data_IF_737212074090
#
_entry.id   IF_737212074090
#
_cell.length_a   1.000
_cell.length_b   1.000
_cell.length_c   1.000
_cell.angle_alpha   90.00
_cell.angle_beta   90.00
_cell.angle_gamma   90.00
#
_symmetry.space_group_name_H-M   'P 1'
#
loop_
_entity.id
_entity.type
_entity.pdbx_description
1 polymer ?
#
# COMPACT_ATOMS: atom_id res chain seq x y z
N UNK A 1 -52.16 -29.92 54.62
CA UNK A 1 -50.95 -30.81 54.27
C UNK A 1 -50.70 -30.37 53.22
N UNK A 2 -49.57 -29.55 53.85
CA UNK A 2 -48.72 -28.81 52.20
C UNK A 2 -47.82 -30.12 51.62
N UNK A 3 -48.03 -30.25 50.13
CA UNK A 3 -46.74 -30.65 49.16
C UNK A 3 -46.26 -29.54 48.43
N UNK A 4 -45.18 -29.58 48.56
CA UNK A 4 -43.88 -28.78 48.13
C UNK A 4 -43.60 -29.13 46.48
N UNK A 5 -43.95 -28.72 45.54
CA UNK A 5 -43.42 -28.62 44.30
C UNK A 5 -42.28 -27.75 44.03
N UNK A 6 -40.75 -28.97 43.64
CA UNK A 6 -39.63 -28.17 43.25
C UNK A 6 -39.74 -28.14 41.30
N UNK A 7 -39.26 -26.92 41.39
CA UNK A 7 -38.97 -26.72 40.19
C UNK A 7 -37.40 -26.51 39.82
N UNK A 8 -37.50 -27.16 38.53
CA UNK A 8 -36.05 -27.57 37.83
C UNK A 8 -35.52 -26.57 37.46
N UNK A 9 -34.16 -26.06 38.31
CA UNK A 9 -33.15 -24.56 37.26
C UNK A 9 -32.41 -25.78 36.33
N UNK A 10 -32.94 -25.37 35.39
CA UNK A 10 -32.11 -25.08 33.96
C UNK A 10 -30.72 -24.18 34.03
N UNK A 11 -29.27 -24.29 34.56
CA UNK A 11 -28.31 -23.82 34.44
C UNK A 11 -27.93 -23.86 32.65
N UNK A 12 -28.21 -22.76 32.09
CA UNK A 12 -27.89 -22.53 30.71
C UNK A 12 -25.98 -21.86 30.71
N UNK A 13 -25.29 -22.42 30.64
CA UNK A 13 -24.17 -22.06 30.55
C UNK A 13 -23.73 -21.12 29.03
N UNK A 14 -24.23 -20.00 29.27
CA UNK A 14 -23.50 -19.31 28.42
C UNK A 14 -22.15 -19.23 27.62
N UNK A 15 -21.90 -20.42 27.13
CA UNK A 15 -20.30 -20.37 26.45
C UNK A 15 -20.20 -18.89 25.49
N UNK A 16 -19.90 -17.98 26.21
CA UNK A 16 -19.25 -16.56 25.64
C UNK A 16 -18.13 -17.21 24.47
N UNK A 17 -18.40 -17.36 23.40
CA UNK A 17 -16.99 -17.45 22.26
C UNK A 17 -16.48 -16.30 22.67
N UNK A 18 -15.42 -15.75 23.17
CA UNK A 18 -14.95 -14.45 22.93
C UNK A 18 -14.11 -14.79 21.23
N UNK A 19 -14.62 -14.48 20.37
CA UNK A 19 -14.03 -14.16 18.79
C UNK A 19 -12.50 -13.49 19.16
N UNK A 20 -11.64 -13.60 19.26
CA UNK A 20 -10.22 -12.37 19.20
C UNK A 20 -10.26 -12.04 18.01
N UNK A 21 -11.28 -11.20 17.82
CA UNK A 21 -11.25 -10.49 15.93
C UNK A 21 -9.88 -9.57 16.20
N UNK A 22 -9.50 -10.45 14.84
CA UNK A 22 -8.37 -9.77 14.21
C UNK A 22 -8.61 -8.28 14.00
N UNK A 23 -7.82 -7.38 14.18
CA UNK A 23 -8.91 -5.97 13.90
C UNK A 23 -8.02 -5.93 12.71
N UNK A 24 -9.38 -6.10 11.69
CA UNK A 24 -8.93 -6.11 10.01
C UNK A 24 -8.76 -4.77 10.13
N UNK A 25 -7.79 -3.77 8.71
CA UNK A 25 -7.44 -3.19 8.54
C UNK A 25 -8.35 -2.50 8.00
N UNK A 26 -8.96 -1.08 8.44
CA UNK A 26 -10.19 -0.54 7.93
C UNK A 26 -10.13 0.28 6.98
N UNK A 27 -10.72 -0.54 5.65
CA UNK A 27 -10.53 0.15 4.44
C UNK A 27 -11.72 1.25 4.45
N UNK A 28 -11.78 2.79 4.63
CA UNK A 28 -12.03 3.37 4.13
C UNK A 28 -13.55 3.09 3.29
N UNK A 29 -14.60 3.91 3.21
CA UNK A 29 -15.55 3.75 2.25
C UNK A 29 -15.06 4.39 1.41
N UNK A 30 -15.45 4.49 -0.29
CA UNK A 30 -15.39 5.32 -1.45
C UNK A 30 -16.17 6.96 -1.02
N UNK A 31 -15.82 7.95 -1.05
CA UNK A 31 -16.70 9.31 -0.88
C UNK A 31 -16.78 9.77 -2.62
N UNK A 32 -17.35 11.11 -2.04
CA UNK A 32 -17.55 11.90 -3.22
C UNK A 32 -16.33 12.36 -4.00
N UNK A 33 -15.35 12.03 -3.65
CA UNK A 33 -13.69 12.38 -4.70
C UNK A 33 -13.26 11.08 -5.24
N UNK A 34 -14.13 9.49 -4.78
CA UNK A 34 -13.64 8.30 -5.57
C UNK A 34 -14.73 7.49 -6.26
N UNK A 35 -15.60 8.49 -6.96
CA UNK A 35 -16.95 7.41 -7.43
C UNK A 35 -16.51 6.67 -7.65
N UNK A 36 -17.21 5.43 -7.70
CA UNK A 36 -17.01 4.44 -8.17
C UNK A 36 -18.17 3.76 -9.72
N UNK A 37 -19.08 4.79 -10.04
CA UNK A 37 -20.12 4.39 -10.51
C UNK A 37 -21.01 5.78 -11.77
N UNK A 38 -19.50 6.48 -11.52
CA UNK A 38 -20.00 7.17 -13.03
C UNK A 38 -18.49 8.39 -13.21
N UNK A 39 -17.64 8.88 -14.24
CA UNK A 39 -16.44 9.28 -14.52
C UNK A 39 -16.22 10.99 -14.31
N UNK A 40 -16.28 11.42 -13.33
CA UNK A 40 -16.46 13.13 -12.66
C UNK A 40 -15.52 13.47 -13.99
N UNK A 41 -15.93 14.87 -13.55
CA UNK A 41 -15.11 15.52 -14.52
C UNK A 41 -14.53 16.62 -13.46
N UNK A 42 -12.63 17.20 -13.60
CA UNK A 42 -11.75 17.59 -13.03
C UNK A 42 -11.79 19.25 -14.16
N UNK A 43 -11.93 20.58 -13.68
CA UNK A 43 -11.41 21.27 -14.41
C UNK A 43 -10.69 22.00 -13.77
N UNK A 44 -9.25 22.79 -13.93
CA UNK A 44 -7.91 23.43 -13.50
C UNK A 44 -8.10 24.56 -14.61
N UNK A 45 -8.61 25.60 -14.13
CA UNK A 45 -8.16 27.35 -14.42
C UNK A 45 -6.79 27.34 -14.15
N UNK A 46 -5.53 28.04 -14.75
CA UNK A 46 -4.18 27.98 -14.06
C UNK A 46 -4.01 29.26 -15.70
N UNK A 47 -2.81 30.27 -14.74
CA UNK A 47 -2.85 31.14 -15.53
C UNK A 47 -1.93 31.06 -17.41
N UNK A 48 -1.84 31.03 -17.98
CA UNK A 48 -0.75 30.60 -19.10
C UNK A 48 0.07 30.68 -19.62
N UNK A 49 1.04 31.75 -18.85
CA UNK A 49 2.33 31.74 -18.16
C UNK A 49 2.96 30.60 -17.54
N UNK A 50 1.96 30.77 -16.06
CA UNK A 50 2.11 29.34 -15.29
C UNK A 50 2.50 27.97 -15.67
N UNK A 51 1.14 27.86 -16.66
CA UNK A 51 1.18 26.68 -17.49
C UNK A 51 1.94 26.08 -18.07
N UNK A 52 2.59 27.47 -19.42
CA UNK A 52 4.01 27.48 -20.31
C UNK A 52 4.87 27.10 -19.01
N UNK A 53 4.85 27.59 -17.79
CA UNK A 53 6.02 26.70 -17.21
C UNK A 53 6.32 25.82 -16.85
N UNK A 54 5.02 25.64 -15.87
CA UNK A 54 4.42 23.71 -15.32
C UNK A 54 4.69 22.72 -16.14
N UNK A 55 4.69 22.63 -17.67
CA UNK A 55 4.55 21.90 -18.48
C UNK A 55 6.04 21.78 -19.41
N UNK A 56 7.06 23.07 -18.84
CA UNK A 56 8.45 22.78 -19.42
C UNK A 56 9.18 21.58 -18.96
N UNK A 57 10.16 20.34 -19.68
CA UNK A 57 10.66 19.92 -18.98
C UNK A 57 12.03 20.31 -18.23
N UNK A 58 12.21 22.13 -18.17
CA UNK A 58 13.65 21.86 -17.12
C UNK A 58 13.01 22.53 -16.20
N UNK A 59 11.32 22.68 -15.60
CA UNK A 59 10.69 23.10 -14.47
C UNK A 59 11.17 22.53 -13.26
N UNK A 60 11.44 22.64 -11.96
CA UNK A 60 11.24 22.21 -10.78
C UNK A 60 9.43 21.74 -11.06
N UNK A 61 9.49 20.42 -10.55
CA UNK A 61 7.84 19.36 -10.88
C UNK A 61 8.30 20.17 -8.96
N UNK A 62 8.13 19.97 -8.65
CA UNK A 62 8.04 19.72 -6.90
C UNK A 62 7.02 21.32 -6.89
N UNK A 63 7.64 22.71 -7.29
CA UNK A 63 6.91 24.29 -7.54
C UNK A 63 5.25 23.54 -8.01
N UNK A 64 4.90 24.15 -7.04
CA UNK A 64 3.40 24.08 -6.99
C UNK A 64 3.20 25.44 -7.74
N UNK A 65 1.73 25.86 -8.70
CA UNK A 65 1.54 26.89 -9.23
C UNK A 65 -0.13 26.96 -8.32
N UNK A 66 -0.80 28.49 -8.15
CA UNK A 66 -2.03 28.33 -7.76
C UNK A 66 -2.81 28.33 -9.26
N UNK A 67 -3.95 27.73 -9.15
CA UNK A 67 -5.17 27.43 -9.70
C UNK A 67 -6.32 27.18 -9.59
N UNK A 68 -7.83 27.37 -10.01
CA UNK A 68 -8.41 26.90 -9.76
C UNK A 68 -9.05 25.81 -10.12
N UNK A 69 -9.33 24.89 -8.88
CA UNK A 69 -9.79 23.56 -9.74
C UNK A 69 -11.67 23.59 -9.16
N UNK A 70 -12.25 22.85 -10.07
CA UNK A 70 -13.89 22.50 -10.30
C UNK A 70 -14.11 21.24 -10.43
N UNK A 71 -15.02 20.39 -9.34
CA UNK A 71 -15.30 19.52 -9.67
C UNK A 71 -16.49 19.19 -9.71
N UNK A 72 -16.74 18.55 -11.09
CA UNK A 72 -18.18 18.48 -11.37
C UNK A 72 -18.55 16.67 -11.69
N UNK A 73 -19.60 16.50 -11.13
CA UNK A 73 -20.36 14.86 -10.86
C UNK A 73 -22.03 15.14 -11.09
N UNK A 74 -22.61 14.13 -10.83
CA UNK A 74 -23.76 13.71 -10.88
C UNK A 74 -24.84 14.52 -9.38
N UNK A 75 -23.85 14.58 -8.89
CA UNK A 75 -23.98 14.87 -7.26
C UNK A 75 -23.76 16.95 -7.44
N UNK A 76 -23.51 17.17 -8.39
CA UNK A 76 -23.01 18.44 -8.18
C UNK A 76 -21.73 19.27 -8.46
N UNK A 77 -21.62 20.39 -8.31
CA UNK A 77 -20.09 20.77 -8.69
C UNK A 77 -19.60 21.69 -7.44
N UNK A 78 -18.32 20.83 -6.92
CA UNK A 78 -17.56 22.24 -6.14
C UNK A 78 -16.56 22.87 -6.52
N UNK A 79 -16.04 23.98 -6.25
CA UNK A 79 -15.34 25.31 -6.61
C UNK A 79 -14.35 26.00 -5.95
N UNK A 80 -13.50 25.30 -5.88
CA UNK A 80 -12.08 25.39 -4.94
C UNK A 80 -10.87 26.47 -5.53
N UNK A 81 -10.71 27.36 -5.04
CA UNK A 81 -9.68 28.71 -5.65
C UNK A 81 -8.38 28.34 -4.88
N UNK A 82 -7.43 28.73 -5.33
CA UNK A 82 -5.84 28.81 -4.52
C UNK A 82 -5.56 27.41 -4.45
N UNK A 83 -5.46 26.59 -5.38
CA UNK A 83 -4.84 25.18 -5.17
C UNK A 83 -3.73 25.08 -5.35
N UNK A 84 -2.68 24.55 -5.31
CA UNK A 84 -1.73 24.18 -5.60
C UNK A 84 -1.87 23.17 -6.84
N UNK A 85 -0.90 22.95 -7.80
CA UNK A 85 -1.32 22.12 -9.19
C UNK A 85 0.27 22.11 -9.68
N UNK A 86 0.32 21.39 -9.96
CA UNK A 86 1.66 20.68 -10.71
C UNK A 86 2.25 18.89 -10.94
N UNK A 87 3.07 19.24 -11.72
CA UNK A 87 3.37 18.14 -12.28
C UNK A 87 3.96 17.34 -11.19
N UNK A 88 3.80 15.74 -11.65
CA UNK A 88 3.97 14.60 -10.42
C UNK A 88 4.92 13.38 -11.13
N UNK A 89 5.48 12.66 -10.44
CA UNK A 89 6.18 11.17 -11.16
C UNK A 89 7.67 11.19 -10.93
N UNK A 90 8.17 10.30 -11.02
CA UNK A 90 10.15 10.43 -11.76
C UNK A 90 9.95 10.49 -13.64
N UNK A 91 9.81 9.04 -13.87
CA UNK A 91 9.89 8.72 -15.03
C UNK A 91 8.65 9.33 -15.81
N UNK A 92 7.50 8.89 -15.62
CA UNK A 92 6.01 9.72 -16.09
C UNK A 92 6.29 11.70 -16.40
N UNK A 93 7.41 12.15 -15.68
CA UNK A 93 7.85 13.42 -15.62
C UNK A 93 8.01 14.08 -17.71
N UNK A 94 8.55 12.97 -18.24
CA UNK A 94 9.05 12.81 -19.56
C UNK A 94 7.84 12.03 -20.63
N UNK A 95 6.85 11.67 -20.09
CA UNK A 95 5.96 11.16 -20.88
C UNK A 95 5.26 12.79 -21.56
N UNK A 96 4.45 12.44 -22.87
CA UNK A 96 3.68 13.11 -23.30
C UNK A 96 2.08 13.86 -22.71
N UNK A 97 1.65 12.40 -22.21
CA UNK A 97 0.82 12.38 -21.38
C UNK A 97 1.30 12.82 -19.92
N UNK A 98 1.46 13.55 -19.83
CA UNK A 98 1.83 14.15 -18.42
C UNK A 98 0.45 13.59 -16.99
N UNK A 99 1.47 13.97 -15.83
CA UNK A 99 0.40 13.41 -14.66
C UNK A 99 0.48 14.27 -13.44
N UNK A 100 -0.30 14.58 -12.97
CA UNK A 100 -0.70 15.95 -12.08
C UNK A 100 -0.54 15.46 -10.55
N UNK A 101 -0.86 16.60 -9.55
CA UNK A 101 -0.82 16.25 -8.39
C UNK A 101 -1.32 17.89 -8.47
N UNK A 102 -2.67 18.06 -7.67
CA UNK A 102 -3.47 18.56 -6.95
C UNK A 102 -3.11 19.41 -5.40
N UNK A 103 -3.13 20.14 -4.97
CA UNK A 103 -2.83 20.39 -3.31
C UNK A 103 -3.65 21.35 -2.52
N UNK A 104 -4.59 21.02 -2.00
CA UNK A 104 -5.61 21.62 -1.67
C UNK A 104 -5.05 23.17 -0.44
N UNK A 105 -4.17 22.26 -0.10
CA UNK A 105 -3.75 23.07 1.44
C UNK A 105 -2.29 24.17 0.97
N UNK A 106 -1.53 23.84 -0.60
CA UNK A 106 -0.24 24.57 -0.62
C UNK A 106 -0.88 26.23 -0.30
N UNK A 107 -1.68 26.55 -0.77
CA UNK A 107 -1.66 28.08 -0.46
C UNK A 107 -2.96 28.58 0.70
N UNK A 108 -3.86 27.58 1.14
CA UNK A 108 -4.65 27.73 2.40
C UNK A 108 -4.25 27.02 3.56
N UNK A 109 -3.76 27.05 4.43
CA UNK A 109 -3.21 26.48 5.54
C UNK A 109 -4.28 25.84 6.10
N UNK A 110 -4.09 23.76 6.31
CA UNK A 110 -5.05 23.18 6.85
C UNK A 110 -6.35 23.14 5.60
N UNK A 111 -6.73 22.88 4.50
CA UNK A 111 -7.57 22.93 4.18
C UNK A 111 -7.77 21.48 3.31
N UNK A 112 -9.01 20.94 3.70
CA UNK A 112 -9.68 19.47 2.82
C UNK A 112 -10.75 19.83 2.09
N UNK A 113 -10.13 18.77 0.76
CA UNK A 113 -11.48 18.86 0.20
C UNK A 113 -11.90 17.48 0.50
N UNK A 114 -13.63 17.27 0.63
CA UNK A 114 -13.88 15.87 0.67
C UNK A 114 -12.53 14.66 1.89
N UNK A 115 -12.24 15.74 2.81
CA UNK A 115 -11.41 14.98 3.97
C UNK A 115 -9.75 14.60 2.80
N UNK A 116 -9.30 15.43 1.92
CA UNK A 116 -8.14 15.00 1.18
C UNK A 116 -7.43 16.28 1.34
N UNK A 117 -6.43 16.16 1.57
CA UNK A 117 -5.38 17.27 1.41
C UNK A 117 -4.95 17.46 -0.05
N UNK A 118 -4.59 16.36 -0.74
CA UNK A 118 -4.19 16.29 -1.83
C UNK A 118 -4.92 15.27 -2.99
N UNK A 119 -4.67 15.18 -3.92
CA UNK A 119 -5.06 14.43 -5.16
C UNK A 119 -3.47 13.55 -6.04
N UNK A 120 -3.33 12.71 -6.52
CA UNK A 120 -2.74 12.26 -7.91
C UNK A 120 -3.64 11.89 -8.92
N UNK A 121 -3.32 12.78 -10.38
CA UNK A 121 -3.88 12.34 -11.11
C UNK A 121 -3.34 11.76 -12.36
N UNK A 122 -3.12 10.23 -12.26
CA UNK A 122 -1.83 9.45 -12.94
C UNK A 122 -2.86 9.36 -14.40
N UNK A 123 -2.19 9.84 -15.50
CA UNK A 123 -1.98 9.97 -16.65
C UNK A 123 -2.13 8.34 -17.73
N UNK A 124 -1.76 7.08 -16.45
CA UNK A 124 -1.68 5.91 -16.98
C UNK A 124 -0.70 5.34 -18.14
N UNK A 125 0.37 6.58 -19.00
CA UNK A 125 0.54 6.52 -20.10
C UNK A 125 1.25 5.38 -21.19
N UNK A 126 1.90 4.19 -19.73
CA UNK A 126 2.51 2.98 -20.53
C UNK A 126 1.24 2.10 -20.39
N UNK A 127 0.36 2.36 -19.86
CA UNK A 127 -0.88 1.68 -19.62
C UNK A 127 -2.44 1.81 -20.93
N UNK A 128 -2.12 0.67 -21.66
CA UNK A 128 -3.37 0.99 -22.93
C UNK A 128 -4.67 0.57 -22.33
N UNK A 129 -4.63 -0.08 -21.18
CA UNK A 129 -5.63 -0.34 -20.66
C UNK A 129 -6.48 0.95 -19.39
N UNK A 130 -5.85 1.66 -19.19
CA UNK A 130 -5.54 2.75 -17.69
C UNK A 130 -6.42 1.87 -17.02
N UNK A 131 -6.25 0.28 -16.88
CA UNK A 131 -7.10 -0.47 -15.21
C UNK A 131 -6.19 -0.76 -14.74
N UNK A 132 -4.78 -1.18 -15.15
CA UNK A 132 -3.73 -1.85 -14.45
C UNK A 132 -3.57 -1.56 -12.46
N UNK A 133 -3.42 0.29 -12.76
CA UNK A 133 -3.32 0.44 -11.93
C UNK A 133 -4.77 0.21 -10.36
N UNK A 134 -5.61 0.45 -11.20
CA UNK A 134 -7.19 0.49 -10.06
C UNK A 134 -7.31 -0.96 -9.83
N UNK A 135 -6.84 -2.05 -10.80
CA UNK A 135 -6.88 -3.40 -10.51
C UNK A 135 -6.02 -4.00 -9.29
N UNK A 136 -4.97 -3.61 -9.61
CA UNK A 136 -3.75 -3.58 -8.38
C UNK A 136 -4.56 -3.00 -6.84
N UNK A 137 -4.94 -1.97 -7.42
CA UNK A 137 -5.64 -1.24 -5.45
C UNK A 137 -6.87 -2.26 -5.61
N UNK A 138 -7.39 -2.79 -5.94
CA UNK A 138 -8.75 -3.86 -5.75
C UNK A 138 -8.35 -4.85 -5.35
N UNK A 139 -7.21 -5.66 -6.09
CA UNK A 139 -6.74 -6.63 -5.59
C UNK A 139 -5.93 -6.52 -3.73
N UNK A 140 -5.42 -5.27 -3.67
CA UNK A 140 -5.00 -4.96 -2.26
C UNK A 140 -5.89 -4.87 -1.37
N UNK A 141 -7.03 -3.99 -1.72
CA UNK A 141 -8.42 -4.01 -0.86
C UNK A 141 -9.14 -5.45 -0.61
N UNK A 142 -9.38 -6.20 -1.11
CA UNK A 142 -9.55 -7.65 -1.08
C UNK A 142 -9.48 -8.24 -0.64
N UNK A 143 -8.20 -8.38 -0.53
CA UNK A 143 -6.63 -8.76 0.71
C UNK A 143 -6.71 -8.38 1.63
N UNK A 144 -7.57 -7.32 2.11
CA UNK A 144 -7.24 -6.34 3.09
C UNK A 144 -5.85 -6.54 3.77
N UNK A 145 -4.93 -5.49 2.67
CA UNK A 145 -3.55 -4.82 3.04
C UNK A 145 -3.53 -3.62 2.40
N UNK A 146 -3.30 -2.30 3.43
CA UNK A 146 -3.39 -1.22 3.22
C UNK A 146 -3.25 -0.57 1.38
N UNK A 147 -3.99 -0.41 1.19
CA UNK A 147 -4.83 0.29 -0.19
C UNK A 147 -4.93 1.66 -0.58
N UNK A 148 -4.84 2.23 -1.91
CA UNK A 148 -5.32 3.78 -2.37
C UNK A 148 -6.54 3.74 -2.68
N UNK A 149 -7.44 4.35 -2.40
CA UNK A 149 -8.92 4.50 -2.82
C UNK A 149 -8.36 5.23 -4.32
N UNK A 150 -9.24 4.78 -5.58
CA UNK A 150 -8.87 5.46 -6.59
C UNK A 150 -10.13 5.43 -7.24
N UNK A 151 -10.50 6.08 -8.24
CA UNK A 151 -11.76 6.86 -9.11
C UNK A 151 -11.26 7.33 -10.81
N UNK A 152 -11.76 6.80 -11.66
CA UNK A 152 -11.66 7.93 -13.09
C UNK A 152 -12.25 9.21 -13.21
N UNK A 153 -11.42 10.22 -13.48
CA UNK A 153 -12.12 11.28 -13.78
C UNK A 153 -11.26 11.83 -15.64
N UNK A 154 -12.44 12.55 -15.91
CA UNK A 154 -12.29 13.42 -17.25
C UNK A 154 -11.19 14.69 -16.34
N UNK A 155 -9.97 15.18 -17.26
CA UNK A 155 -9.58 16.60 -17.05
C UNK A 155 -9.30 17.68 -18.26
N UNK A 156 -9.85 18.66 -17.66
CA UNK A 156 -9.37 19.77 -18.64
C UNK A 156 -8.35 20.72 -17.88
N UNK A 157 -7.97 21.31 -18.39
CA UNK A 157 -6.97 22.28 -18.04
C UNK A 157 -7.27 23.70 -19.19
N UNK A 158 -7.64 24.42 -18.49
CA UNK A 158 -7.76 26.07 -19.47
C UNK A 158 -8.98 25.49 -21.06
N UNK A 159 -9.58 24.93 -19.86
CA UNK A 159 -10.90 24.28 -21.00
C UNK A 159 -10.31 23.31 -22.08
N UNK A 160 -9.01 22.81 -22.34
CA UNK A 160 -8.47 21.79 -23.18
C UNK A 160 -8.70 20.49 -22.22
N UNK A 161 -9.25 18.97 -22.92
CA UNK A 161 -9.20 18.29 -22.50
C UNK A 161 -8.03 17.85 -22.60
N UNK A 162 -7.41 17.30 -21.51
CA UNK A 162 -5.98 16.81 -21.34
C UNK A 162 -6.46 15.24 -21.17
N UNK A 163 -7.58 14.49 -21.36
CA UNK A 163 -7.55 13.10 -21.49
C UNK A 163 -8.37 12.01 -19.84
N UNK A 164 -8.44 10.81 -19.93
CA UNK A 164 -9.10 10.12 -18.73
C UNK A 164 -7.82 10.22 -17.91
N UNK A 165 -8.30 9.63 -16.69
CA UNK A 165 -7.10 9.69 -15.20
C UNK A 165 -7.89 9.33 -14.50
N UNK A 166 -6.58 8.54 -14.30
CA UNK A 166 -6.92 7.83 -12.79
C UNK A 166 -6.94 8.53 -11.73
N UNK A 167 -7.84 9.08 -10.76
CA UNK A 167 -7.63 9.80 -9.35
C UNK A 167 -6.74 8.93 -8.55
N UNK A 168 -5.80 8.90 -7.71
CA UNK A 168 -4.83 8.21 -6.66
C UNK A 168 -5.01 8.49 -5.17
N UNK A 169 -5.87 8.22 -4.60
CA UNK A 169 -5.72 8.61 -3.51
C UNK A 169 -3.74 8.85 -2.75
N UNK A 170 -3.56 9.89 -1.86
CA UNK A 170 -2.49 10.07 -1.32
C UNK A 170 -1.98 9.49 -0.38
N UNK A 171 -1.08 8.92 -0.44
CA UNK A 171 -0.64 7.90 1.02
C UNK A 171 0.26 9.24 1.75
N UNK A 172 -0.40 9.92 2.44
CA UNK A 172 -0.15 11.17 3.72
C UNK A 172 -0.72 10.85 5.29
N UNK A 173 -0.73 11.56 6.07
CA UNK A 173 -1.57 10.93 7.05
C UNK A 173 -3.21 11.47 7.38
N UNK A 174 -3.97 11.54 6.02
CA UNK A 174 -5.02 11.41 6.00
C UNK A 174 -5.42 10.19 5.33
N UNK A 175 -4.58 9.48 4.82
CA UNK A 175 -4.53 7.96 4.39
C UNK A 175 -4.34 7.77 6.01
N UNK A 176 -3.35 7.84 6.63
CA UNK A 176 -3.16 7.46 8.01
C UNK A 176 -4.32 7.16 9.15
N UNK A 177 -5.13 8.33 8.97
CA UNK A 177 -6.04 8.57 10.03
C UNK A 177 -7.05 7.71 9.84
N UNK A 178 -7.08 7.37 8.25
CA UNK A 178 -8.53 6.38 7.65
C UNK A 178 -8.25 4.81 8.15
N UNK A 179 -6.96 4.26 8.15
CA UNK A 179 -6.54 2.98 8.14
C UNK A 179 -6.04 2.92 9.83
N UNK A 180 -5.71 3.32 10.29
CA UNK A 180 -4.83 2.99 11.41
C UNK A 180 -5.37 3.83 12.16
N UNK A 181 -6.59 3.79 12.59
CA UNK A 181 -7.85 4.30 13.93
C UNK A 181 -7.02 4.82 14.84
N UNK A 182 -6.37 5.63 15.59
CA UNK A 182 -5.84 5.63 17.24
C UNK A 182 -4.43 5.42 17.20
N UNK A 183 -3.92 5.15 15.98
CA UNK A 183 -2.41 4.91 15.48
C UNK A 183 -2.00 5.01 14.25
N UNK A 184 -1.96 6.64 14.42
CA UNK A 184 -2.07 6.84 12.80
C UNK A 184 -0.86 8.41 13.09
N UNK A 185 -0.65 8.56 14.09
CA UNK A 185 0.70 9.78 14.47
C UNK A 185 2.00 9.22 14.26
N UNK A 186 2.28 8.41 13.63
CA UNK A 186 3.58 7.80 13.61
C UNK A 186 4.32 8.25 12.20
N UNK A 187 5.26 7.47 12.72
CA UNK A 187 6.59 8.49 11.15
C UNK A 187 6.38 7.35 9.78
N UNK A 188 6.02 8.39 8.37
CA UNK A 188 5.62 7.72 7.29
C UNK A 188 6.87 8.15 6.41
N UNK A 189 7.44 6.79 5.82
CA UNK A 189 8.44 7.24 4.77
C UNK A 189 7.83 6.66 3.66
N UNK A 190 8.62 7.44 2.38
CA UNK A 190 8.42 7.23 1.20
C UNK A 190 9.76 6.53 0.98
N UNK A 191 9.99 5.38 0.14
CA UNK A 191 11.09 5.09 -0.36
C UNK A 191 11.35 5.59 -1.89
N UNK A 192 12.96 5.79 -1.70
CA UNK A 192 13.34 6.48 -3.42
C UNK A 192 13.51 5.11 -4.31
N UNK A 193 13.48 5.18 -5.62
CA UNK A 193 14.18 4.08 -6.30
C UNK A 193 15.85 3.50 -5.91
N UNK A 194 15.75 2.60 -5.65
CA UNK A 194 16.84 1.45 -5.22
C UNK A 194 16.90 1.34 -3.91
N UNK A 195 15.91 1.71 -2.95
CA UNK A 195 15.73 1.61 -1.75
C UNK A 195 15.35 -0.44 -1.22
N UNK A 196 16.79 -1.25 -0.89
CA UNK A 196 16.50 -2.84 -0.47
C UNK A 196 16.12 -2.40 0.83
N UNK A 197 16.23 -1.76 2.09
CA UNK A 197 15.97 -2.16 3.20
C UNK A 197 17.61 -2.28 3.85
N UNK A 198 18.63 -1.99 2.90
CA UNK A 198 19.83 -2.70 3.53
C UNK A 198 20.47 -1.40 4.58
N UNK A 199 20.84 -2.42 6.10
CA UNK A 199 21.57 -1.49 6.93
C UNK A 199 22.49 -0.47 6.65
N UNK A 200 22.74 1.11 6.62
CA UNK A 200 23.97 1.86 6.00
C UNK A 200 24.54 2.06 7.30
N UNK A 201 24.06 1.95 8.84
CA UNK A 201 25.07 2.26 10.27
C UNK A 201 23.89 3.53 11.26
N UNK A 202 24.32 4.00 11.67
CA UNK A 202 23.57 4.18 12.92
C UNK A 202 23.36 5.96 12.70
N UNK A 203 24.31 6.32 11.47
CA UNK A 203 23.89 7.95 10.79
C UNK A 203 23.16 8.28 10.18
N UNK A 204 21.64 8.76 11.13
CA UNK A 204 20.39 9.08 10.18
C UNK A 204 20.84 10.31 8.74
N UNK A 205 21.57 10.31 8.90
CA UNK A 205 21.81 10.98 7.43
C UNK A 205 22.27 9.85 6.30
N UNK A 206 22.78 9.16 6.29
CA UNK A 206 22.55 7.74 5.87
C UNK A 206 21.26 7.34 5.09
N UNK A 207 19.77 7.45 5.60
CA UNK A 207 18.96 7.49 5.54
C UNK A 207 17.80 8.22 4.55
N UNK A 208 18.18 9.32 4.78
CA UNK A 208 17.35 10.69 4.28
C UNK A 208 16.62 11.14 2.83
N UNK A 209 18.05 10.18 1.97
CA UNK A 209 17.90 10.38 0.70
C UNK A 209 17.56 9.13 -0.10
N UNK A 210 17.22 8.27 0.79
CA UNK A 210 16.69 6.37 0.24
C UNK A 210 15.61 6.82 1.12
N UNK A 211 14.91 7.68 2.15
CA UNK A 211 13.64 7.14 2.76
C UNK A 211 13.07 8.87 3.03
N UNK A 212 11.83 9.42 2.30
CA UNK A 212 11.78 10.48 2.36
C UNK A 212 10.63 10.60 3.49
N UNK A 213 10.87 11.10 4.71
CA UNK A 213 9.94 11.45 5.74
C UNK A 213 8.62 11.97 5.14
N UNK A 214 7.41 11.62 5.60
CA UNK A 214 6.58 12.29 5.15
C UNK A 214 5.81 13.09 6.24
N UNK A 215 5.40 12.22 7.54
CA UNK A 215 4.77 12.87 8.66
C UNK A 215 6.03 13.00 9.83
N UNK A 216 5.91 13.90 11.02
CA UNK A 216 6.48 13.96 11.71
C UNK A 216 7.84 14.81 11.23
N UNK A 217 7.80 15.60 10.13
CA UNK A 217 9.27 16.33 9.59
C UNK A 217 10.10 17.38 10.58
N UNK A 218 9.20 17.60 11.22
CA UNK A 218 9.72 18.88 12.29
C UNK A 218 11.09 18.29 13.46
N UNK A 219 10.52 16.65 14.02
CA UNK A 219 11.02 15.70 14.55
C UNK A 219 12.31 15.36 13.79
N UNK A 220 11.97 14.72 12.36
CA UNK A 220 13.04 14.56 11.84
C UNK A 220 13.95 13.29 12.10
N UNK A 221 13.19 12.47 12.92
CA UNK A 221 13.97 11.07 13.39
C UNK A 221 13.59 9.98 12.79
N UNK A 222 15.06 9.31 12.41
CA UNK A 222 15.22 8.22 11.76
C UNK A 222 15.36 6.68 13.07
N UNK A 223 15.78 7.07 14.25
CA UNK A 223 16.48 6.16 14.84
C UNK A 223 15.33 5.11 14.88
N UNK A 224 13.82 4.71 14.21
CA UNK A 224 13.03 3.92 14.43
C UNK A 224 13.55 3.30 13.29
N UNK A 225 13.98 3.38 12.43
CA UNK A 225 14.19 2.82 10.80
C UNK A 225 15.54 2.04 10.77
N UNK A 226 16.12 3.34 11.49
CA UNK A 226 17.35 2.56 12.31
C UNK A 226 17.37 1.28 12.75
N UNK A 227 16.92 1.34 13.74
CA UNK A 227 16.48 -0.39 14.57
C UNK A 227 15.96 -1.05 13.80
N UNK A 228 14.94 -0.80 13.30
CA UNK A 228 14.46 -1.87 11.97
C UNK A 228 14.72 -2.27 11.01
N UNK A 229 15.97 -1.68 10.25
CA UNK A 229 16.86 -2.36 8.96
C UNK A 229 17.95 -2.78 10.06
N UNK A 230 18.37 -2.19 11.28
CA UNK A 230 19.67 -3.12 12.24
C UNK A 230 19.08 -4.08 12.39
N UNK A 231 18.07 -4.96 13.17
CA UNK A 231 17.23 -5.60 13.31
C UNK A 231 17.31 -6.74 12.46
N UNK A 232 16.88 -6.11 11.21
CA UNK A 232 16.46 -6.97 9.90
C UNK A 232 17.89 -7.42 8.88
N UNK A 233 18.90 -6.82 9.27
CA UNK A 233 20.19 -7.22 8.51
C UNK A 233 21.03 -7.59 9.31
N UNK A 234 21.43 -7.46 10.56
CA UNK A 234 22.53 -7.86 11.79
C UNK A 234 22.07 -8.78 12.64
N UNK A 235 20.13 -9.54 12.61
CA UNK A 235 19.98 -10.07 13.67
C UNK A 235 20.55 -11.92 12.88
N UNK A 236 21.12 -12.75 13.55
CA UNK A 236 21.49 -13.77 13.22
C UNK A 236 20.26 -14.86 12.87
N UNK A 237 20.44 -15.93 12.09
CA UNK A 237 19.02 -16.89 11.65
C UNK A 237 18.81 -17.45 12.39
N UNK A 238 18.78 -17.73 13.47
CA UNK A 238 18.53 -18.50 14.41
C UNK A 238 17.58 -17.94 15.22
N UNK A 239 17.67 -16.43 15.80
CA UNK A 239 17.33 -15.34 16.38
C UNK A 239 16.31 -14.66 15.11
N UNK A 240 16.20 -14.30 14.07
CA UNK A 240 15.64 -13.46 13.19
C UNK A 240 14.27 -13.50 13.59
N UNK A 241 13.74 -14.69 13.07
CA UNK A 241 12.66 -15.12 13.24
C UNK A 241 11.67 -14.37 14.45
N UNK A 242 12.47 -14.13 15.58
CA UNK A 242 11.73 -13.81 16.85
C UNK A 242 11.99 -12.21 16.58
N UNK A 243 12.92 -11.48 16.30
CA UNK A 243 13.39 -10.69 17.06
C UNK A 243 12.49 -9.53 15.44
N UNK A 244 12.31 -10.45 13.97
CA UNK A 244 11.40 -9.34 13.47
C UNK A 244 10.10 -8.94 13.51
N UNK A 245 9.28 -10.03 14.27
CA UNK A 245 8.13 -9.63 14.60
C UNK A 245 8.07 -8.27 15.77
N UNK A 246 9.03 -8.34 16.44
CA UNK A 246 9.05 -6.76 17.11
C UNK A 246 9.36 -5.61 16.56
N UNK A 247 9.36 -5.64 15.58
CA UNK A 247 9.85 -4.22 15.09
C UNK A 247 9.29 -4.38 13.50
N UNK A 248 8.55 -5.15 13.19
CA UNK A 248 7.76 -5.05 11.87
C UNK A 248 6.58 -6.09 11.69
N UNK A 249 5.19 -5.47 11.07
CA UNK A 249 4.31 -6.50 11.14
C UNK A 249 4.38 -7.70 9.98
N UNK A 250 4.90 -8.72 10.30
CA UNK A 250 5.46 -9.76 9.24
C UNK A 250 4.05 -10.59 8.40
N UNK A 251 2.86 -10.76 9.61
CA UNK A 251 2.11 -11.63 8.51
C UNK A 251 1.59 -10.31 7.81
N UNK A 252 1.09 -8.81 7.89
CA UNK A 252 1.00 -7.85 7.27
C UNK A 252 1.67 -7.38 5.69
N UNK A 253 2.57 -8.16 5.97
CA UNK A 253 4.04 -7.87 4.96
C UNK A 253 3.28 -9.44 3.92
N UNK A 254 3.76 -10.63 4.64
CA UNK A 254 3.66 -11.72 3.90
C UNK A 254 2.14 -11.69 2.85
N UNK A 255 1.22 -11.33 3.44
CA UNK A 255 -0.10 -11.17 2.82
C UNK A 255 0.10 -9.76 1.52
N UNK A 256 0.81 -8.72 2.08
CA UNK A 256 1.03 -7.86 0.71
C UNK A 256 2.17 -8.35 -0.21
N UNK A 257 3.14 -8.73 -0.01
CA UNK A 257 3.68 -9.66 -1.04
C UNK A 257 3.05 -10.68 -1.75
N UNK A 258 2.13 -11.13 -0.99
CA UNK A 258 1.74 -12.51 -2.11
C UNK A 258 0.73 -11.37 -3.05
N UNK A 259 -0.14 -10.22 -2.73
CA UNK A 259 -0.44 -9.22 -3.77
C UNK A 259 0.72 -9.30 -4.41
N UNK A 260 1.64 -7.75 -4.04
CA UNK A 260 2.87 -7.93 -5.43
C UNK A 260 3.37 -8.76 -6.20
N UNK A 261 3.77 -10.05 -5.75
CA UNK A 261 4.13 -11.27 -6.53
C UNK A 261 2.71 -11.78 -7.06
N UNK A 262 1.33 -11.56 -6.79
CA UNK A 262 0.14 -11.88 -7.80
C UNK A 262 0.02 -11.06 -8.35
N UNK A 263 0.05 -9.56 -8.69
CA UNK A 263 -0.23 -8.72 -9.20
C UNK A 263 1.01 -8.60 -10.42
N UNK A 264 2.10 -9.09 -10.15
CA UNK A 264 3.17 -8.63 -11.35
C UNK A 264 3.96 -7.97 -11.27
N UNK A 265 4.05 -6.90 -9.99
CA UNK A 265 4.71 -5.56 -9.80
C UNK A 265 5.73 -5.58 -9.19
N UNK A 266 6.70 -5.91 -10.89
CA UNK A 266 8.21 -5.90 -10.58
C UNK A 266 8.72 -4.91 -10.53
N UNK A 267 8.12 -3.62 -10.70
CA UNK A 267 8.13 -2.31 -10.20
C UNK A 267 8.64 -1.86 -8.80
N UNK A 268 7.89 -3.11 -7.83
CA UNK A 268 7.90 -2.77 -6.39
C UNK A 268 8.72 -3.44 -5.63
N UNK A 269 9.01 -3.36 -4.39
CA UNK A 269 10.72 -3.44 -3.54
C UNK A 269 10.95 -4.81 -3.87
N UNK A 270 10.10 -6.10 -3.89
CA UNK A 270 10.61 -7.27 -3.85
C UNK A 270 11.71 -7.92 -5.49
N UNK A 271 11.41 -7.32 -6.51
CA UNK A 271 12.42 -7.22 -7.62
C UNK A 271 13.01 -5.76 -7.77
N UNK A 272 12.62 -4.76 -7.82
CA UNK A 272 12.82 -3.49 -8.74
C UNK A 272 13.49 -2.44 -6.92
N UNK A 273 13.38 -2.73 -5.89
CA UNK A 273 13.66 -2.04 -5.36
C UNK A 273 12.74 -0.55 -4.69
N UNK A 274 11.53 -0.60 -5.00
CA UNK A 274 10.98 0.69 -5.49
C UNK A 274 9.22 0.73 -5.11
N UNK A 275 9.03 1.90 -4.69
CA UNK A 275 7.29 2.01 -4.77
C UNK A 275 6.84 1.17 -3.68
N UNK A 276 7.43 1.60 -2.34
CA UNK A 276 6.62 1.43 -1.21
C UNK A 276 6.69 2.45 -0.38
N UNK A 277 6.00 2.36 0.49
CA UNK A 277 6.32 3.19 2.03
C UNK A 277 6.33 1.98 3.19
N UNK A 278 7.16 2.53 4.41
CA UNK A 278 7.02 1.98 5.73
C UNK A 278 6.14 2.87 6.52
N UNK A 279 5.34 2.63 7.27
CA UNK A 279 4.52 3.36 8.24
C UNK A 279 4.69 2.65 10.02
N UNK A 280 5.84 3.32 10.42
CA UNK A 280 6.54 3.12 12.24
C UNK A 280 4.84 3.39 12.98
N UNK A 281 3.67 2.21 13.24
CA UNK A 281 2.77 2.25 14.26
C UNK A 281 3.06 2.76 16.11
N UNK A 282 2.87 4.10 16.39
CA UNK A 282 2.89 4.32 17.61
C UNK A 282 3.13 3.21 18.41
N UNK A 283 2.12 2.89 18.29
CA UNK A 283 1.19 1.47 19.50
C UNK A 283 2.31 0.67 19.91
N UNK A 284 2.94 -0.22 19.00
CA UNK A 284 3.69 -1.06 19.13
C UNK A 284 4.73 -1.07 18.43
N UNK A 285 5.14 0.14 17.70
CA UNK A 285 6.87 0.52 17.31
C UNK A 285 7.03 0.14 15.95
N UNK A 286 6.19 -1.11 15.32
CA UNK A 286 6.22 -1.69 14.40
C UNK A 286 6.09 -1.13 13.08
N UNK A 287 6.92 -1.39 12.14
CA UNK A 287 6.78 -0.77 10.54
C UNK A 287 5.77 -1.75 10.35
N UNK A 288 4.92 -1.26 9.06
CA UNK A 288 3.60 -1.53 8.18
C UNK A 288 4.84 -1.38 6.41
N UNK A 289 4.39 -2.39 6.32
CA UNK A 289 4.83 -2.31 4.40
C UNK A 289 3.43 -1.48 3.23
N UNK A 290 3.55 -0.84 2.54
CA UNK A 290 2.42 0.03 1.83
C UNK A 290 2.82 0.26 0.89
N UNK A 291 2.01 -0.75 -0.34
CA UNK A 291 2.76 -0.22 -1.77
C UNK A 291 1.82 0.58 -1.93
N UNK A 292 2.83 1.43 -3.64
CA UNK A 292 2.58 2.35 -4.45
C UNK A 292 2.62 1.96 -5.73
N UNK A 293 2.10 3.01 -6.55
CA UNK A 293 2.52 2.86 -7.99
C UNK A 293 2.88 1.81 -8.65
N UNK A 294 1.47 1.07 -9.02
CA UNK A 294 1.10 -0.30 -9.11
C UNK A 294 0.77 -0.07 -10.47
N UNK A 295 1.28 0.39 -11.30
CA UNK A 295 0.77 0.44 -12.86
C UNK A 295 1.39 -0.51 -13.91
N UNK A 296 2.62 -0.82 -13.07
CA UNK A 296 3.54 -1.81 -14.03
C UNK A 296 3.33 -3.38 -13.43
N UNK A 297 2.05 -3.99 -13.58
CA UNK A 297 1.46 -4.84 -13.48
C UNK A 297 0.68 -5.61 -14.45
N UNK A 298 0.14 -6.73 -14.11
CA UNK A 298 -0.74 -7.50 -15.41
C UNK A 298 -0.20 -7.28 -16.85
N UNK A 299 0.92 -8.09 -16.45
CA UNK A 299 1.37 -8.46 -18.27
C UNK A 299 2.12 -7.04 -18.43
N UNK A 300 2.53 -6.36 -17.78
CA UNK A 300 3.49 -5.40 -17.91
C UNK A 300 5.44 -5.73 -18.22
N UNK A 301 5.82 -5.85 -18.96
CA UNK A 301 7.24 -6.21 -18.55
C UNK A 301 7.79 -5.22 -20.19
N UNK A 302 9.31 -5.12 -18.81
CA UNK A 302 10.41 -4.54 -19.48
C UNK A 302 12.24 -5.53 -19.37
N UNK A 303 11.55 -6.49 -18.74
CA UNK A 303 13.07 -7.17 -18.93
C UNK A 303 12.80 -8.36 -19.71
N UNK A 304 12.04 -9.21 -19.90
CA UNK A 304 11.93 -10.45 -21.02
C UNK A 304 11.22 -11.61 -20.37
N UNK A 305 10.61 -10.85 -18.65
CA UNK A 305 10.50 -12.15 -18.18
C UNK A 305 8.90 -12.22 -18.64
N UNK A 306 8.83 -13.82 -18.51
CA UNK A 306 7.14 -13.98 -18.19
C UNK A 306 6.65 -13.77 -16.20
N UNK A 307 6.38 -12.79 -16.15
CA UNK A 307 5.56 -12.38 -14.54
C UNK A 307 4.84 -13.21 -14.12
N UNK A 308 3.99 -13.96 -15.16
CA UNK A 308 2.66 -14.57 -14.91
C UNK A 308 3.11 -16.11 -14.40
N UNK A 309 4.19 -16.75 -14.95
CA UNK A 309 5.14 -18.08 -14.80
C UNK A 309 5.90 -17.37 -14.01
N UNK A 310 6.82 -16.71 -13.46
CA UNK A 310 7.66 -16.41 -12.74
C UNK A 310 7.40 -16.86 -11.25
N UNK A 311 8.81 -17.90 -10.97
CA UNK A 311 8.20 -18.84 -9.52
C UNK A 311 8.01 -17.64 -8.24
N UNK A 312 7.36 -17.91 -7.74
CA UNK A 312 6.67 -17.25 -6.55
C UNK A 312 7.86 -17.71 -5.02
N UNK A 313 8.33 -18.18 -4.86
CA UNK A 313 9.38 -17.99 -4.41
C UNK A 313 10.97 -17.66 -4.54
N UNK A 314 11.30 -17.57 -5.60
CA UNK A 314 12.28 -17.06 -6.68
C UNK A 314 12.05 -15.77 -7.42
N UNK A 315 11.04 -14.50 -6.72
CA UNK A 315 11.15 -13.72 -7.17
C UNK A 315 11.79 -12.50 -7.35
N UNK A 316 12.62 -12.53 -6.29
CA UNK A 316 13.67 -11.20 -6.19
C UNK A 316 14.86 -11.94 -7.02
N UNK A 317 15.66 -10.51 -7.08
CA UNK A 317 16.91 -10.45 -7.59
C UNK A 317 18.00 -9.80 -7.10
N UNK A 318 19.14 -10.22 -6.70
CA UNK A 318 19.78 -9.10 -5.95
C UNK A 318 19.80 -9.21 -4.31
N UNK A 319 20.41 -8.25 -3.70
CA UNK A 319 19.95 -7.78 -2.50
C UNK A 319 18.86 -7.11 -1.98
N UNK A 320 17.91 -8.12 -1.57
CA UNK A 320 16.60 -7.77 -0.84
C UNK A 320 16.71 -8.32 0.58
N UNK A 321 16.95 -7.51 1.47
CA UNK A 321 16.81 -7.66 2.83
C UNK A 321 15.77 -8.50 3.64
N UNK A 322 14.86 -7.70 3.29
CA UNK A 322 13.24 -8.57 3.89
C UNK A 322 12.56 -9.40 3.05
N UNK A 323 12.68 -9.17 1.94
CA UNK A 323 12.32 -10.24 1.15
C UNK A 323 13.07 -12.06 1.77
N UNK A 324 14.72 -11.94 1.29
CA UNK A 324 15.48 -12.91 1.34
C UNK A 324 15.29 -13.14 3.02
N UNK A 325 15.47 -12.76 4.04
CA UNK A 325 15.61 -13.31 5.31
C UNK A 325 14.05 -13.44 5.91
N UNK A 326 12.75 -13.07 5.00
CA UNK A 326 11.43 -13.56 5.32
C UNK A 326 11.12 -14.41 4.98
N UNK A 327 11.87 -14.96 3.42
CA UNK A 327 11.30 -16.13 2.83
C UNK A 327 12.45 -17.10 3.40
N UNK A 328 13.57 -17.03 3.71
CA UNK A 328 14.37 -18.12 4.58
C UNK A 328 13.82 -18.86 5.91
N UNK A 329 12.75 -18.52 6.46
CA UNK A 329 12.05 -18.63 7.47
C UNK A 329 10.95 -19.64 7.07
N UNK A 330 11.43 -21.19 7.00
CA UNK A 330 10.24 -22.06 6.90
C UNK A 330 8.69 -21.91 6.91
N UNK A 331 8.26 -21.28 8.68
CA UNK A 331 7.00 -20.77 8.66
C UNK A 331 6.49 -19.73 7.93
N UNK A 332 7.39 -18.34 7.61
CA UNK A 332 7.03 -17.57 7.28
C UNK A 332 6.58 -17.83 5.42
N UNK A 333 7.38 -18.63 5.25
CA UNK A 333 7.34 -19.25 3.39
C UNK A 333 5.95 -19.84 3.71
N UNK A 334 5.66 -21.03 4.34
CA UNK A 334 4.21 -21.37 4.81
C UNK A 334 3.32 -20.70 4.73
N UNK A 335 3.38 -19.88 5.07
CA UNK A 335 2.45 -18.31 5.45
C UNK A 335 1.90 -17.16 4.63
N UNK A 336 3.42 -17.05 3.81
CA UNK A 336 3.13 -16.65 2.33
C UNK A 336 2.15 -17.36 1.38
N UNK A 337 2.66 -18.61 1.02
CA UNK A 337 1.69 -19.88 0.58
C UNK A 337 0.26 -20.02 0.84
N UNK A 338 -0.28 -20.14 1.93
CA UNK A 338 -1.40 -19.70 2.50
C UNK A 338 -2.15 -18.50 2.22
N UNK A 339 -1.90 -17.32 2.38
CA UNK A 339 -2.16 -16.10 1.39
C UNK A 339 -2.26 -16.09 -0.12
N UNK A 340 -1.38 -16.49 -0.73
CA UNK A 340 -1.66 -16.77 -1.74
C UNK A 340 -2.49 -17.78 -2.48
N UNK A 341 -2.95 -18.36 -1.46
CA UNK A 341 -3.54 -19.92 -1.83
C UNK A 341 -4.82 -19.08 -1.47
N UNK A 342 -4.87 -18.61 -0.10
CA UNK A 342 -6.23 -17.84 -0.02
C UNK A 342 -7.13 -16.89 -1.15
N UNK A 343 -5.58 -15.80 -1.51
CA UNK A 343 -6.08 -14.74 -2.40
C UNK A 343 -6.60 -15.12 -3.70
N UNK A 344 -6.06 -16.28 -4.23
CA UNK A 344 -6.16 -16.92 -5.64
C UNK A 344 -7.35 -17.65 -5.45
N UNK A 345 -7.53 -18.20 -4.40
CA UNK A 345 -9.46 -19.20 -4.48
C UNK A 345 -10.01 -17.97 -3.96
N UNK A 346 -9.97 -17.16 -3.59
CA UNK A 346 -11.31 -16.23 -3.25
C UNK A 346 -11.49 -14.65 -4.07
N UNK A 347 -10.61 -14.33 -4.78
CA UNK A 347 -10.50 -13.00 -4.89
C UNK A 347 -9.71 -12.73 -6.58
N UNK A 348 -8.10 -13.46 -6.51
CA UNK A 348 -7.77 -13.27 -7.93
C UNK A 348 -8.05 -14.35 -8.54
N UNK A 349 -8.82 -14.12 -9.07
CA UNK A 349 -9.53 -15.23 -10.37
C UNK A 349 -10.09 -14.62 -11.10
N UNK A 350 -10.28 -15.39 -12.53
CA UNK A 350 -10.77 -15.10 -13.90
C UNK A 350 -12.14 -14.33 -13.54
N UNK A 351 -13.20 -15.18 -13.31
CA UNK A 351 -14.48 -15.40 -12.86
C UNK A 351 -14.70 -14.18 -12.36
N UNK A 352 -13.85 -13.49 -11.06
CA UNK A 352 -14.20 -12.79 -9.88
C UNK A 352 -13.72 -10.94 -10.80
N UNK A 353 -12.19 -11.66 -11.22
CA UNK A 353 -11.81 -10.27 -11.15
C UNK A 353 -12.11 -9.44 -13.10
N UNK A 354 -12.61 -10.27 -14.19
CA UNK A 354 -12.59 -9.97 -15.48
C UNK A 354 -14.15 -9.48 -15.64
N UNK A 355 -14.86 -10.09 -15.16
CA UNK A 355 -15.96 -9.32 -15.29
C UNK A 355 -16.58 -8.05 -14.80
N UNK A 356 -15.74 -7.55 -13.51
CA UNK A 356 -15.39 -6.64 -13.00
C UNK A 356 -14.76 -5.15 -13.59
N UNK A 357 -13.57 -6.10 -14.56
CA UNK A 357 -13.15 -4.81 -15.09
C UNK A 357 -13.98 -4.47 -16.63
N UNK A 358 -14.44 -5.53 -17.41
CA UNK A 358 -15.31 -4.62 -18.30
C UNK A 358 -16.43 -3.75 -18.05
N UNK A 359 -17.18 -3.99 -16.86
CA UNK A 359 -17.86 -3.03 -16.36
C UNK A 359 -17.44 -1.17 -16.07
N UNK A 360 -15.92 -1.79 -15.59
CA UNK A 360 -15.39 -0.42 -15.26
C UNK A 360 -15.28 0.15 -16.91
N UNK A 361 -14.45 -0.91 -17.74
CA UNK A 361 -13.92 -0.23 -19.17
C UNK A 361 -15.20 0.05 -20.12
N UNK A 362 -16.02 -0.30 -19.87
CA UNK A 362 -17.96 0.40 -20.17
C UNK A 362 -17.79 1.77 -19.18
N UNK A 363 -17.78 1.68 -18.54
CA UNK A 363 -17.60 3.16 -17.77
C UNK A 363 -17.10 4.18 -18.24
N UNK A 364 -15.54 3.76 -18.76
CA UNK A 364 -14.54 4.77 -18.63
C UNK A 364 -14.39 5.34 -20.43
N UNK A 365 -15.09 4.05 -21.23
CA UNK A 365 -14.79 4.17 -22.56
C UNK A 365 -15.50 5.50 -23.34
N UNK A 366 -16.58 6.32 -23.37
CA UNK A 366 -16.44 7.42 -23.63
C UNK A 366 -15.68 8.33 -23.50
N UNK A 367 -15.05 8.38 -22.19
CA UNK A 367 -13.94 9.72 -21.47
C UNK A 367 -12.80 9.07 -21.92
N UNK A 368 -12.22 7.74 -22.37
CA UNK A 368 -11.37 7.21 -23.29
C UNK A 368 -10.89 7.43 -24.44
N UNK A 369 -12.53 6.90 -24.88
CA UNK A 369 -12.46 7.39 -26.72
C UNK A 369 -12.29 9.31 -27.00
N UNK A 370 -12.37 9.73 -26.26
CA UNK A 370 -12.54 11.12 -26.72
C UNK A 370 -10.99 11.60 -26.16
N UNK A 371 -9.91 10.70 -25.51
CA UNK A 371 -8.96 11.47 -25.07
C UNK A 371 -7.51 10.89 -25.93
N UNK A 372 -7.35 12.09 -26.75
CA UNK A 372 -6.16 12.46 -27.67
C UNK A 372 -4.75 11.82 -27.53
N UNK A 373 -4.24 11.93 -25.80
CA UNK A 373 -3.27 11.94 -25.24
C UNK A 373 -2.84 10.48 -25.39
N UNK A 374 -3.55 9.60 -24.96
CA UNK A 374 -3.13 8.20 -24.98
C UNK A 374 -2.73 7.71 -25.67
N UNK A 375 -2.25 8.13 -26.72
CA UNK A 375 -1.69 7.53 -28.41
C UNK A 375 -0.02 8.04 -28.32
N UNK A 376 0.02 9.38 -27.32
CA UNK A 376 1.50 10.40 -27.95
C UNK A 376 2.93 9.32 -27.38
N UNK A 377 2.80 8.81 -26.31
CA UNK A 377 3.97 7.88 -26.05
C UNK A 377 4.01 6.89 -26.44
N UNK A 378 2.98 6.13 -26.74
CA UNK A 378 3.10 4.25 -27.23
C UNK A 378 2.68 4.31 -28.48
N UNK A 379 1.64 5.03 -28.88
CA UNK A 379 0.72 5.13 -30.39
C UNK A 379 -0.28 3.97 -29.98
N UNK A 380 -0.84 3.81 -28.77
CA UNK A 380 -2.26 3.15 -28.28
C UNK A 380 -3.42 3.99 -29.22
N UNK A 381 -4.27 3.04 -29.37
CA UNK A 381 -5.58 3.66 -30.35
C UNK A 381 -6.63 3.34 -29.21
N UNK A 382 -7.65 3.91 -30.01
CA UNK A 382 -9.52 3.27 -29.15
C UNK A 382 -9.62 1.75 -29.51
N UNK A 383 -9.05 1.30 -30.30
CA UNK A 383 -9.00 -0.19 -30.65
C UNK A 383 -8.32 -0.95 -29.33
N UNK A 384 -6.91 -0.63 -29.42
CA UNK A 384 -5.98 -1.21 -28.48
C UNK A 384 -6.71 -1.31 -27.01
N UNK A 385 -6.82 0.48 -26.34
CA UNK A 385 -7.80 0.31 -25.30
C UNK A 385 -9.14 -0.81 -25.16
N UNK A 386 -10.00 -0.95 -26.12
CA UNK A 386 -11.18 -1.59 -26.33
C UNK A 386 -10.92 -3.08 -26.23
N UNK A 387 -9.71 -3.46 -26.92
CA UNK A 387 -9.80 -5.07 -26.53
C UNK A 387 -8.40 -5.30 -25.30
N UNK A 388 -7.62 -4.48 -24.70
CA UNK A 388 -6.56 -4.60 -23.64
C UNK A 388 -7.15 -5.17 -22.17
N UNK A 389 -8.22 -6.03 -22.41
CA UNK A 389 -8.84 -6.98 -21.25
C UNK A 389 -8.20 -7.94 -21.94
N UNK A 390 -8.30 -8.45 -23.25
CA UNK A 390 -8.31 -10.14 -23.75
C UNK A 390 -7.30 -10.31 -25.03
N UNK A 391 -6.23 -9.12 -25.14
CA UNK A 391 -5.21 -9.24 -26.14
C UNK A 391 -4.17 -8.25 -25.15
N UNK A 392 -3.05 -8.63 -25.70
CA UNK A 392 -1.99 -7.80 -25.54
C UNK A 392 -1.92 -6.77 -26.25
N UNK A 393 -1.02 -6.10 -26.33
CA UNK A 393 -0.71 -4.93 -26.75
C UNK A 393 0.15 -5.15 -27.56
N UNK A 394 1.21 -6.08 -27.41
CA UNK A 394 2.61 -6.32 -27.73
C UNK A 394 3.57 -5.07 -27.16
N UNK A 395 4.87 -4.98 -27.29
CA UNK A 395 5.77 -4.39 -26.77
C UNK A 395 6.24 -4.42 -25.36
N UNK A 396 6.15 -3.92 -24.57
CA UNK A 396 5.64 -3.86 -23.38
C UNK A 396 4.81 -4.47 -22.53
N UNK A 397 3.87 -4.67 -23.27
CA UNK A 397 2.76 -4.91 -22.64
C UNK A 397 2.27 -7.11 -22.97
N UNK A 398 3.31 -7.97 -22.58
CA UNK A 398 3.47 -9.03 -23.33
C UNK A 398 2.52 -10.09 -22.94
N UNK A 399 1.18 -9.51 -22.09
CA UNK A 399 -0.20 -10.52 -22.00
C UNK A 399 -1.50 -9.46 -21.66
N UNK A 400 -2.53 -9.71 -21.83
CA UNK A 400 -3.40 -9.17 -21.62
C UNK A 400 -3.55 -9.45 -20.05
N UNK A 401 -4.63 -8.64 -20.06
CA UNK A 401 -5.04 -8.52 -18.28
C UNK A 401 -5.53 -10.11 -17.95
N UNK A 402 -6.61 -10.33 -19.10
CA UNK A 402 -7.16 -11.45 -18.44
C UNK A 402 -6.55 -12.79 -18.66
N UNK A 403 -5.37 -13.05 -19.59
CA UNK A 403 -4.31 -14.05 -19.81
C UNK A 403 -3.65 -14.24 -18.35
N UNK A 404 -3.22 -13.01 -17.94
CA UNK A 404 -2.48 -12.63 -17.22
C UNK A 404 -2.71 -13.17 -15.73
N UNK A 405 -3.49 -12.93 -15.31
CA UNK A 405 -4.89 -13.13 -14.47
C UNK A 405 -4.95 -14.99 -13.73
N UNK A 406 -5.11 -15.37 -15.10
CA UNK A 406 -5.16 -16.65 -15.69
C UNK A 406 -4.34 -17.74 -15.12
N UNK A 407 -3.14 -17.61 -16.14
CA UNK A 407 -2.08 -18.27 -16.12
C UNK A 407 -1.08 -17.83 -14.51
N UNK A 408 -1.86 -16.57 -13.86
CA UNK A 408 -0.54 -16.29 -12.52
C UNK A 408 -1.70 -16.92 -11.86
N UNK A 409 -3.25 -17.18 -11.81
CA UNK A 409 -3.52 -18.09 -10.31
C UNK A 409 -3.17 -19.62 -10.73
N UNK A 410 -3.07 -20.11 -11.63
CA UNK A 410 -2.72 -21.56 -11.85
C UNK A 410 -1.52 -21.67 -11.51
N UNK A 411 -0.66 -20.71 -12.34
CA UNK A 411 0.76 -21.15 -12.19
C UNK A 411 1.25 -20.62 -10.35
N UNK A 412 0.59 -19.80 -9.51
CA UNK A 412 0.89 -19.66 -8.38
C UNK A 412 0.59 -21.14 -7.48
N UNK A 413 -0.75 -21.12 -7.50
CA UNK A 413 -1.29 -22.62 -7.11
C UNK A 413 -0.63 -23.59 -7.38
N UNK A 414 -0.42 -23.88 -8.41
CA UNK A 414 0.46 -25.18 -8.01
C UNK A 414 2.25 -25.10 -7.81
N UNK A 415 2.31 -24.00 -7.58
CA UNK A 415 3.60 -23.90 -7.08
C UNK A 415 3.71 -23.76 -5.16
N UNK A 416 2.59 -23.65 -4.55
CA UNK A 416 2.31 -23.50 -3.17
C UNK A 416 2.79 -24.59 -2.57
N UNK A 417 3.37 -24.85 -1.24
CA UNK A 417 3.73 -26.09 -0.47
C UNK A 417 3.14 -26.04 0.76
N UNK A 418 2.97 -26.88 1.13
CA UNK A 418 1.99 -27.19 2.28
C UNK A 418 3.30 -28.08 3.73
N UNK A 419 3.68 -27.54 4.41
CA UNK A 419 5.28 -28.89 5.12
C UNK A 419 4.06 -28.68 6.67
N UNK A 420 3.76 -27.89 7.11
CA UNK A 420 3.51 -27.04 8.82
C UNK A 420 4.66 -27.41 9.71
N UNK A 421 5.51 -26.22 8.80
CA UNK A 421 7.01 -26.22 10.07
C UNK A 421 6.48 -25.97 11.27
N UNK A 422 7.59 -26.14 11.98
CA UNK A 422 6.97 -25.47 13.52
C UNK A 422 7.34 -24.14 13.72
N UNK A 423 6.63 -23.40 14.72
CA UNK A 423 6.42 -21.96 14.70
C UNK A 423 7.45 -21.86 15.06
N UNK A 424 8.44 -20.51 14.75
CA UNK A 424 9.75 -20.40 15.35
C UNK A 424 10.04 -19.85 16.76
N UNK A 425 8.86 -19.41 17.13
CA UNK A 425 8.66 -18.58 18.88
C UNK A 425 7.60 -19.06 19.15
N UNK A 426 7.03 -18.98 20.71
CA UNK A 426 5.88 -18.29 21.05
C UNK A 426 4.91 -17.03 20.65
N UNK A 427 4.81 -16.66 19.60
CA UNK A 427 3.57 -15.74 18.72
C UNK A 427 3.01 -15.40 19.27
N UNK A 428 2.29 -16.12 20.23
CA UNK A 428 1.49 -15.64 21.36
C UNK A 428 2.28 -14.99 22.75
N UNK A 429 2.36 -13.77 22.90
CA UNK A 429 2.60 -13.40 24.29
C UNK A 429 0.45 -12.74 24.06
N UNK A 430 0.06 -13.69 25.13
CA UNK A 430 -1.46 -12.74 25.36
C UNK A 430 -1.18 -11.17 25.60
N UNK A 431 -1.79 -10.29 24.26
CA UNK A 431 -2.00 -8.85 24.64
C UNK A 431 -3.27 -8.60 24.84
N UNK A 432 -4.24 -9.65 25.41
CA UNK A 432 -5.64 -9.64 26.68
C UNK A 432 -5.09 -10.09 27.87
N UNK A 433 -3.94 -9.89 28.07
CA UNK A 433 -3.91 -10.22 29.84
C UNK A 433 -3.80 -8.79 30.49
N UNK A 434 -4.54 -8.93 31.53
CA UNK A 434 -4.30 -7.64 32.63
C UNK A 434 -2.93 -7.58 33.15
N UNK A 435 -1.71 -6.43 32.69
CA UNK A 435 -0.87 -6.69 32.85
C UNK A 435 -0.49 -5.80 34.12
N UNK A 436 0.10 -6.12 35.19
CA UNK A 436 0.59 -5.60 36.27
C UNK A 436 1.85 -4.56 36.40
N UNK A 437 1.72 -3.63 37.45
CA UNK A 437 2.89 -3.04 37.52
C UNK A 437 4.26 -3.77 37.40
N UNK A 438 4.98 -3.22 36.19
CA UNK A 438 5.85 -3.38 35.84
C UNK A 438 7.21 -3.47 36.63
N UNK A 439 8.02 -4.55 37.46
CA UNK A 439 8.75 -4.93 38.58
C UNK A 439 9.95 -5.15 37.34
N UNK A 440 10.60 -5.89 36.62
CA UNK A 440 11.91 -5.75 35.31
C UNK A 440 11.70 -5.31 34.44
N UNK A 441 12.85 -4.78 33.80
CA UNK A 441 12.69 -4.99 32.01
C UNK A 441 14.35 -5.48 31.99
N UNK A 442 14.16 -6.46 30.87
CA UNK A 442 14.91 -7.15 29.81
C UNK A 442 14.84 -6.30 28.32
N UNK A 443 16.40 -6.40 28.23
CA UNK A 443 16.32 -6.11 26.64
C UNK A 443 16.20 -7.46 26.33
N UNK A 444 15.86 -7.66 24.57
CA UNK A 444 15.63 -8.66 23.91
C UNK A 444 16.16 -9.44 23.43
N UNK A 445 17.56 -9.54 24.16
CA UNK A 445 18.21 -10.95 24.65
C UNK A 445 18.49 -11.51 26.00
N UNK A 446 17.05 -10.99 26.56
CA UNK A 446 16.97 -11.47 28.13
C UNK A 446 17.76 -10.79 29.29
N UNK A 447 19.00 -9.79 28.65
CA UNK A 447 19.83 -9.13 29.56
C UNK A 447 18.84 -8.16 30.49
N UNK A 448 19.40 -8.42 31.84
CA UNK A 448 18.42 -7.27 32.51
C UNK A 448 18.97 -5.77 32.54
N UNK A 449 17.88 -4.54 31.87
CA UNK A 449 18.10 -3.18 31.69
C UNK A 449 17.07 -2.60 33.09
N UNK A 450 17.28 -1.33 32.77
CA UNK A 450 16.31 -0.33 33.37
C UNK A 450 15.10 -0.52 33.33
N UNK A 451 13.61 -0.08 33.96
CA UNK A 451 12.48 -0.22 33.92
C UNK A 451 12.13 1.21 33.38
N UNK A 452 13.39 2.06 33.28
CA UNK A 452 13.33 3.71 33.00
C UNK A 452 13.59 3.52 31.36
N UNK A 453 13.89 2.58 30.73
CA UNK A 453 14.63 2.68 29.28
C UNK A 453 13.57 3.13 28.29
N UNK A 454 13.83 4.27 27.49
CA UNK A 454 12.94 4.93 26.62
C UNK A 454 13.58 4.55 25.21
N UNK A 455 12.41 5.08 24.62
CA UNK A 455 12.92 4.68 22.99
C UNK A 455 13.46 3.69 22.58
N UNK A 456 13.21 2.39 22.93
CA UNK A 456 13.39 0.79 22.67
C UNK A 456 12.84 -0.25 23.24
N UNK A 457 12.31 -0.88 22.31
CA UNK A 457 11.41 -2.27 22.56
C UNK A 457 12.18 -2.78 23.77
N UNK A 458 11.68 -3.10 24.80
CA UNK A 458 12.32 -3.51 26.07
C UNK A 458 10.94 -4.80 26.30
N UNK A 459 11.40 -5.58 26.90
CA UNK A 459 10.52 -6.92 27.98
C UNK A 459 10.33 -6.57 29.26
N UNK A 460 9.11 -5.91 29.56
CA UNK A 460 8.72 -6.03 31.04
C UNK A 460 7.90 -6.83 31.86
N UNK A 461 8.20 -7.61 33.20
CA UNK A 461 7.62 -8.72 33.62
C UNK A 461 7.39 -7.68 35.16
N UNK A 462 5.94 -7.78 35.08
CA UNK A 462 5.32 -7.64 36.25
C UNK A 462 5.61 -8.57 37.44
N UNK A 463 4.82 -8.35 38.60
CA UNK A 463 4.77 -9.02 39.86
C UNK A 463 4.22 -10.73 40.08
N UNK A 464 3.64 -10.39 39.23
CA UNK A 464 3.13 -11.97 38.83
C UNK A 464 3.95 -12.60 38.03
N UNK A 465 5.57 -12.61 37.07
CA UNK A 465 5.94 -13.10 36.03
C UNK A 465 5.52 -12.88 35.15
N UNK A 466 4.03 -12.19 34.85
CA UNK A 466 3.55 -11.95 33.41
C UNK A 466 4.90 -11.06 33.00
N UNK A 467 4.57 -11.14 31.32
CA UNK A 467 5.75 -10.45 30.48
C UNK A 467 5.01 -9.69 29.36
N UNK A 468 5.13 -8.49 29.13
CA UNK A 468 4.73 -8.17 28.00
C UNK A 468 6.19 -6.85 27.35
N UNK A 469 6.11 -7.05 25.87
CA UNK A 469 6.70 -5.75 25.10
C UNK A 469 6.61 -4.89 24.95
N UNK A 470 6.95 -3.45 25.60
CA UNK A 470 6.63 -2.54 25.50
C UNK A 470 7.74 -1.18 25.32
N UNK A 471 7.20 -0.26 24.54
CA UNK A 471 8.36 1.02 23.95
C UNK A 471 7.85 1.86 24.86
N UNK A 472 8.51 2.44 25.97
CA UNK A 472 8.72 3.62 27.21
C UNK A 472 8.91 4.37 25.79
N UNK A 473 7.76 5.67 25.56
CA UNK A 473 7.62 7.10 25.05
C UNK A 473 7.84 7.80 25.34
N UNK A 474 8.64 8.69 25.60
CA UNK A 474 8.75 10.39 26.18
C UNK A 474 7.66 11.00 26.54
#
# INVERSE_FOLDING_TARGET
>A
MRGITFPFLLILVSISMIESAYSQLVHPQNNQAFLQNEVATIRITIPADSLSILLNPSNNSEYEFAAQFIYESTNGSDTIENIGFRLRGNTSLNAAKKSFKVSFNTYVSGRKWKNLEKMNLNGEHNDVSILRSQLSNMVLREAGVPSARTSYVKLFINNQYRGLYLNVEHIDEEFLQRRFTNDDTGNLYKCAWGSNLSYLGTNENSYKNTYELKTNKTADDYSGLIHFVDVLNNTSSANFACAINDVFDVELYLKTLACEILIGHWDGYAYNQNNYYLYQRPSDGKFVFIEYDMDNTFGVDWFSINWANKNIYTWTTGTRPLYTKIMAVPYYKERFSHYVDSIVTNSFNYNNLVPQLEQIQTMITPAAFADNYKGLDYGFSNNDFQEAIFQAYGSHITSSIADYIDTRAISALSQTVFTNPAIPCSLGIEENTIFGIPTKAYNLLGQPISIATKGQLIIIEDQNGNRKKTIQLD
#
